data_IF_312829176609
#
_entry.id   IF_312829176609
#
_cell.length_a   1.000
_cell.length_b   1.000
_cell.length_c   1.000
_cell.angle_alpha   90.00
_cell.angle_beta   90.00
_cell.angle_gamma   90.00
#
_symmetry.space_group_name_H-M   'P 1'
#
loop_
_entity.id
_entity.type
_entity.pdbx_description
1 polymer ?
#
# COMPACT_ATOMS: atom_id res chain seq x y z
N UNK A 1 13.47 -20.27 -14.17
CA UNK A 1 13.07 -19.61 -13.16
C UNK A 1 11.63 -19.37 -13.05
N UNK A 2 11.43 -18.50 -14.54
CA UNK A 2 9.91 -18.34 -15.36
C UNK A 2 9.39 -19.35 -14.83
N UNK A 3 9.48 -21.04 -15.02
CA UNK A 3 8.57 -21.82 -15.33
C UNK A 3 8.19 -22.18 -13.81
N UNK A 4 8.86 -21.65 -12.76
CA UNK A 4 8.54 -21.78 -11.24
C UNK A 4 7.66 -20.56 -10.60
N UNK A 5 7.48 -19.48 -11.59
CA UNK A 5 6.89 -17.97 -11.34
C UNK A 5 5.46 -18.71 -11.57
N UNK A 6 5.11 -19.37 -13.39
CA UNK A 6 4.20 -19.68 -13.93
C UNK A 6 3.40 -20.97 -12.84
N UNK A 7 4.68 -21.77 -12.12
CA UNK A 7 3.59 -22.78 -11.41
C UNK A 7 3.05 -22.45 -9.78
N UNK A 8 3.71 -21.54 -9.36
CA UNK A 8 3.01 -20.91 -8.62
C UNK A 8 1.57 -19.90 -8.72
N UNK A 9 1.66 -19.74 -9.90
CA UNK A 9 0.11 -19.16 -10.50
C UNK A 9 -1.05 -20.24 -10.56
N UNK A 10 -0.32 -21.18 -11.18
CA UNK A 10 -1.08 -22.28 -11.75
C UNK A 10 -1.54 -23.33 -10.50
N UNK A 11 -0.66 -23.48 -9.05
CA UNK A 11 -0.79 -23.99 -8.00
C UNK A 11 -1.96 -23.38 -7.00
N UNK A 12 -1.45 -21.58 -6.82
CA UNK A 12 -2.67 -21.17 -6.25
C UNK A 12 -3.94 -21.04 -6.88
N UNK A 13 -4.13 -20.75 -8.28
CA UNK A 13 -5.78 -21.31 -8.88
C UNK A 13 -6.41 -22.50 -8.74
N UNK A 14 -5.36 -23.80 -8.62
CA UNK A 14 -6.20 -25.24 -8.03
C UNK A 14 -6.33 -25.35 -6.90
N UNK A 15 -5.49 -24.27 -5.94
CA UNK A 15 -5.95 -24.38 -4.50
C UNK A 15 -6.44 -23.62 -4.12
N UNK A 16 -7.33 -22.67 -4.70
CA UNK A 16 -8.48 -21.38 -5.01
C UNK A 16 -9.47 -22.31 -4.88
N UNK A 17 -9.91 -23.02 -6.15
CA UNK A 17 -10.60 -23.60 -6.71
C UNK A 17 -10.71 -25.09 -5.06
N UNK A 18 -9.57 -25.41 -4.74
CA UNK A 18 -10.02 -26.18 -3.96
C UNK A 18 -10.48 -25.79 -2.84
N UNK A 19 -10.48 -24.82 -2.66
CA UNK A 19 -10.96 -23.99 -0.92
C UNK A 19 -11.92 -24.04 -1.05
N UNK A 20 -12.66 -23.75 -2.50
CA UNK A 20 -14.24 -23.20 -3.02
C UNK A 20 -15.00 -24.93 -2.34
N UNK A 21 -14.19 -26.17 -1.91
CA UNK A 21 -14.86 -27.43 -2.03
C UNK A 21 -14.48 -27.64 -0.09
N UNK A 22 -13.09 -27.43 0.12
CA UNK A 22 -12.72 -27.95 1.70
C UNK A 22 -11.69 -26.83 2.20
N UNK A 23 -12.16 -25.48 2.55
CA UNK A 23 -11.29 -24.54 3.32
C UNK A 23 -10.56 -25.05 3.81
N UNK A 24 -10.47 -25.62 4.78
CA UNK A 24 -9.56 -25.92 5.87
C UNK A 24 -8.28 -27.14 5.46
N UNK A 25 -8.94 -27.84 4.54
CA UNK A 25 -7.76 -28.32 3.76
C UNK A 25 -7.23 -27.71 2.87
N UNK A 26 -7.46 -27.03 2.41
CA UNK A 26 -6.54 -25.52 1.04
C UNK A 26 -6.31 -24.97 2.14
N UNK A 27 -6.51 -24.28 3.10
CA UNK A 27 -5.44 -23.20 3.84
C UNK A 27 -4.24 -23.60 4.73
N UNK A 28 -4.35 -25.08 4.59
CA UNK A 28 -2.75 -25.73 5.24
C UNK A 28 -1.82 -25.93 4.42
N UNK A 29 -2.30 -26.25 2.96
CA UNK A 29 -1.14 -26.10 1.85
C UNK A 29 -1.52 -24.89 1.11
N UNK A 30 -2.22 -24.00 1.35
CA UNK A 30 -1.42 -22.17 1.11
C UNK A 30 -0.96 -21.86 1.85
N UNK A 31 -0.68 -22.30 3.18
CA UNK A 31 0.18 -21.72 3.72
C UNK A 31 2.03 -22.43 3.85
N UNK A 32 1.73 -23.59 3.14
CA UNK A 32 2.69 -24.09 3.20
C UNK A 32 3.91 -23.53 1.53
N UNK A 33 2.79 -23.26 0.64
CA UNK A 33 2.69 -22.33 -0.58
C UNK A 33 3.60 -21.37 -0.24
N UNK A 34 3.14 -20.29 0.66
CA UNK A 34 3.03 -18.55 1.18
C UNK A 34 4.45 -19.09 1.99
N UNK A 35 4.84 -19.79 2.72
CA UNK A 35 6.29 -19.70 2.75
C UNK A 35 7.36 -20.43 2.01
N UNK A 36 6.66 -21.01 1.17
CA UNK A 36 7.95 -21.33 -0.27
C UNK A 36 7.84 -19.87 -0.94
N UNK A 37 7.26 -19.28 -1.29
CA UNK A 37 7.09 -18.33 -1.88
C UNK A 37 8.46 -17.05 -1.92
N UNK A 38 7.85 -17.24 0.10
CA UNK A 38 8.47 -15.92 1.01
C UNK A 38 9.96 -15.96 0.39
N UNK A 39 10.32 -17.63 1.02
CA UNK A 39 11.48 -18.25 0.82
C UNK A 39 12.45 -17.94 -0.99
N UNK A 40 11.23 -18.17 -2.10
CA UNK A 40 11.87 -17.92 -2.75
C UNK A 40 12.09 -16.75 -3.42
N UNK A 41 11.06 -16.15 -3.05
CA UNK A 41 11.24 -14.23 -3.19
C UNK A 41 12.65 -13.45 -2.99
N UNK A 42 13.10 -13.79 -1.41
CA UNK A 42 14.35 -13.46 -0.65
C UNK A 42 15.36 -14.10 -1.38
N UNK A 43 15.56 -15.60 -1.99
CA UNK A 43 16.70 -16.30 -2.08
C UNK A 43 16.82 -15.21 -4.05
N UNK A 44 15.89 -14.67 -4.31
CA UNK A 44 15.93 -14.20 -5.83
C UNK A 44 15.55 -13.11 -6.54
N UNK A 45 16.21 -12.32 -5.29
CA UNK A 45 16.14 -10.83 -5.58
C UNK A 45 17.39 -10.30 -6.54
N UNK A 46 18.37 -11.01 -7.38
CA UNK A 46 19.36 -10.72 -8.13
C UNK A 46 18.73 -10.93 -9.34
N UNK A 47 17.70 -12.03 -9.26
CA UNK A 47 17.26 -13.22 -10.59
C UNK A 47 16.78 -12.26 -11.76
N UNK A 48 16.62 -12.01 -12.89
CA UNK A 48 16.25 -11.65 -14.01
C UNK A 48 14.88 -12.43 -14.40
N UNK A 49 13.74 -12.20 -13.83
CA UNK A 49 12.44 -12.58 -14.43
C UNK A 49 11.89 -11.83 -15.71
N UNK A 50 11.34 -12.31 -16.73
CA UNK A 50 10.61 -12.39 -17.71
C UNK A 50 9.13 -11.25 -17.14
N UNK A 51 9.14 -10.25 -18.07
CA UNK A 51 7.63 -9.50 -17.92
C UNK A 51 6.97 -10.60 -17.41
N UNK A 52 6.45 -11.87 -18.00
CA UNK A 52 5.39 -12.79 -18.12
C UNK A 52 5.26 -13.36 -16.64
N UNK A 53 6.97 -13.40 -16.43
CA UNK A 53 6.89 -14.24 -14.99
C UNK A 53 6.78 -13.86 -13.99
N UNK A 54 7.28 -12.30 -13.84
CA UNK A 54 6.44 -11.52 -12.61
C UNK A 54 5.20 -11.22 -12.79
N UNK A 55 4.72 -10.79 -13.83
CA UNK A 55 2.98 -10.92 -13.89
C UNK A 55 2.20 -11.91 -13.08
N UNK A 56 2.74 -13.22 -13.42
CA UNK A 56 2.04 -14.23 -12.76
C UNK A 56 2.65 -14.39 -11.46
N UNK A 57 3.86 -14.57 -10.94
CA UNK A 57 3.80 -13.91 -9.68
C UNK A 57 3.13 -13.15 -8.85
N UNK A 58 3.05 -11.75 -9.06
CA UNK A 58 1.94 -10.65 -8.32
C UNK A 58 0.66 -11.22 -9.01
N UNK A 59 0.03 -11.98 -9.87
CA UNK A 59 -0.99 -12.61 -9.81
C UNK A 59 -1.30 -13.65 -8.82
N UNK A 60 -0.30 -14.40 -8.28
CA UNK A 60 -0.43 -15.43 -7.93
C UNK A 60 -0.83 -15.10 -6.27
N UNK A 61 0.18 -13.72 -5.77
CA UNK A 61 -0.16 -12.90 -4.68
C UNK A 61 -1.57 -12.63 -4.41
N UNK A 62 -2.11 -11.81 -5.78
CA UNK A 62 -3.42 -11.37 -5.66
C UNK A 62 -4.58 -12.69 -5.59
N UNK A 63 -3.90 -13.50 -5.75
CA UNK A 63 -5.08 -14.62 -5.25
C UNK A 63 -4.95 -15.01 -3.91
N UNK A 64 -4.28 -14.99 -2.86
CA UNK A 64 -3.89 -15.45 -1.58
C UNK A 64 -4.38 -13.75 -0.88
N UNK A 65 -3.96 -13.28 -1.30
CA UNK A 65 -4.47 -11.39 -0.62
C UNK A 65 -6.38 -11.65 -0.90
N UNK A 66 -6.60 -12.06 -2.16
CA UNK A 66 -8.15 -11.60 -2.12
C UNK A 66 -8.81 -12.75 -1.14
N UNK A 67 -8.18 -13.97 -0.99
CA UNK A 67 -8.81 -15.22 -0.33
C UNK A 67 -8.95 -14.63 1.39
N UNK A 68 -7.82 -14.38 1.43
CA UNK A 68 -7.56 -13.80 2.93
C UNK A 68 -8.37 -13.01 3.47
N UNK A 69 -8.85 -11.88 2.57
CA UNK A 69 -9.75 -10.77 2.39
C UNK A 69 -11.36 -10.83 3.17
N UNK A 70 -11.77 -12.45 2.47
CA UNK A 70 -12.85 -13.09 2.59
C UNK A 70 -12.72 -13.55 3.98
N UNK A 71 -11.86 -13.90 4.18
CA UNK A 71 -12.02 -14.66 5.41
C UNK A 71 -11.67 -13.68 6.65
N UNK A 72 -11.34 -12.67 6.23
CA UNK A 72 -11.38 -11.58 7.55
C UNK A 72 -12.21 -11.30 8.63
N UNK A 73 -13.63 -11.65 8.21
CA UNK A 73 -14.60 -11.74 9.18
C UNK A 73 -14.48 -12.84 10.26
N UNK A 74 -13.62 -14.07 9.82
CA UNK A 74 -14.04 -14.97 10.25
C UNK A 74 -12.22 -14.82 11.57
N UNK A 75 -12.46 -14.71 12.84
CA UNK A 75 -11.31 -14.83 13.51
C UNK A 75 -10.54 -16.43 14.07
N UNK A 76 -10.59 -17.07 12.65
CA UNK A 76 -9.95 -18.43 13.53
C UNK A 76 -8.55 -18.25 13.86
N UNK A 77 -7.87 -18.97 14.22
CA UNK A 77 -6.40 -18.86 14.81
C UNK A 77 -5.44 -19.40 13.30
N UNK A 78 -6.48 -20.16 12.56
CA UNK A 78 -5.81 -20.68 11.19
C UNK A 78 -5.77 -19.63 10.28
N UNK A 79 -7.20 -18.60 10.08
CA UNK A 79 -7.15 -17.57 9.06
C UNK A 79 -6.08 -16.28 9.77
N UNK A 80 -5.91 -16.18 10.70
CA UNK A 80 -4.50 -15.78 11.47
C UNK A 80 -3.47 -15.70 10.95
N UNK A 81 -2.96 -16.56 10.88
CA UNK A 81 -1.59 -17.23 10.19
C UNK A 81 -2.05 -17.09 8.86
N UNK A 82 -2.90 -17.31 8.05
CA UNK A 82 -3.23 -16.92 6.58
C UNK A 82 -2.56 -15.44 6.22
N UNK A 83 -3.23 -14.81 7.11
CA UNK A 83 -3.36 -13.55 6.92
C UNK A 83 -1.92 -12.72 7.07
N UNK A 84 -1.10 -13.47 8.11
CA UNK A 84 0.57 -13.45 8.39
C UNK A 84 1.09 -13.88 7.73
N UNK A 85 0.83 -14.71 7.08
CA UNK A 85 1.71 -15.69 6.07
C UNK A 85 1.72 -14.80 4.78
N UNK A 86 0.12 -14.26 4.38
CA UNK A 86 0.10 -13.45 3.17
C UNK A 86 0.84 -12.17 3.02
N UNK A 87 0.66 -11.99 4.19
CA UNK A 87 1.23 -10.03 4.32
C UNK A 87 3.04 -10.34 4.21
N UNK A 88 3.41 -11.27 4.69
CA UNK A 88 5.06 -11.62 4.53
C UNK A 88 5.58 -11.90 3.05
N UNK A 89 4.58 -12.59 2.69
CA UNK A 89 5.14 -12.60 1.06
C UNK A 89 4.70 -11.49 0.13
N UNK A 90 3.67 -10.61 0.94
CA UNK A 90 3.73 -9.25 0.06
C UNK A 90 5.17 -8.25 0.53
N UNK A 91 5.06 -8.32 1.93
CA UNK A 91 6.82 -7.46 2.04
C UNK A 91 7.98 -7.98 1.49
N UNK A 92 8.18 -9.03 1.21
CA UNK A 92 9.23 -10.04 0.30
C UNK A 92 9.24 -9.57 -0.91
N UNK A 93 7.50 -9.34 -1.25
CA UNK A 93 7.77 -8.82 -2.70
C UNK A 93 8.08 -7.74 -2.99
N UNK A 94 7.54 -6.67 -2.08
CA UNK A 94 8.16 -4.80 -1.82
C UNK A 94 9.40 -5.14 -1.96
N UNK A 95 10.32 -5.74 -1.03
CA UNK A 95 11.57 -5.83 -0.96
C UNK A 95 12.35 -6.03 -2.07
N UNK A 96 11.96 -6.69 -3.14
CA UNK A 96 12.24 -7.23 -4.75
C UNK A 96 13.18 -5.83 -5.16
N UNK A 97 14.59 -5.88 -5.72
CA UNK A 97 14.50 -4.67 -6.49
C UNK A 97 14.03 -4.37 -7.29
N UNK A 98 13.87 -3.37 -8.49
CA UNK A 98 13.19 -2.72 -9.41
C UNK A 98 13.48 -3.46 -10.71
N UNK A 99 14.65 -4.02 -10.67
CA UNK A 99 15.10 -5.02 -11.84
C UNK A 99 14.07 -6.18 -11.57
N UNK A 100 13.47 -6.70 -10.87
CA UNK A 100 12.53 -8.02 -10.45
C UNK A 100 11.44 -7.25 -10.43
N UNK A 101 10.89 -5.57 -9.98
CA UNK A 101 9.44 -5.74 -9.94
C UNK A 101 9.15 -4.51 -10.46
N UNK A 102 8.53 -4.37 -11.38
CA UNK A 102 8.58 -2.68 -11.89
C UNK A 102 7.87 -2.02 -11.27
N UNK A 103 7.69 -1.05 -11.10
CA UNK A 103 7.09 -0.12 -10.52
C UNK A 103 5.58 0.17 -10.26
N UNK A 104 4.49 -0.91 -11.64
CA UNK A 104 3.30 -0.85 -11.85
C UNK A 104 3.23 -1.88 -10.72
N UNK A 105 3.51 -2.89 -10.29
CA UNK A 105 3.56 -4.19 -9.58
C UNK A 105 4.11 -3.58 -8.00
N UNK A 106 5.04 -2.87 -7.59
CA UNK A 106 5.26 -2.12 -6.52
C UNK A 106 4.10 -1.59 -6.11
N UNK A 107 3.51 -0.63 -6.75
CA UNK A 107 2.50 -0.10 -6.40
C UNK A 107 0.87 -0.77 -6.02
N UNK A 108 0.91 -2.03 -6.83
CA UNK A 108 -0.23 -2.79 -6.38
C UNK A 108 -0.24 -3.55 -5.07
N UNK A 109 1.14 -4.02 -5.00
CA UNK A 109 2.17 -4.52 -3.60
C UNK A 109 2.04 -3.46 -2.51
N UNK A 110 2.27 -2.05 -2.65
CA UNK A 110 2.29 -1.43 -1.51
C UNK A 110 0.79 -1.12 -1.16
N UNK A 111 -0.36 -1.64 -2.33
CA UNK A 111 -1.50 -1.06 -2.17
C UNK A 111 -2.30 -1.99 -0.82
N UNK A 112 -1.76 -3.49 -1.29
CA UNK A 112 -2.25 -4.50 -0.62
C UNK A 112 -1.82 -4.84 0.59
N UNK A 113 0.32 -3.97 1.30
CA UNK A 113 0.12 -4.12 1.96
C UNK A 113 -0.61 -3.13 2.94
N UNK A 114 -0.75 -1.86 2.71
CA UNK A 114 -1.69 -1.11 3.59
C UNK A 114 -2.86 -1.59 3.75
N UNK A 115 -3.68 -2.29 3.45
CA UNK A 115 -4.78 -2.83 3.66
C UNK A 115 -4.74 -3.87 4.23
N UNK A 116 -3.62 -4.73 4.07
CA UNK A 116 -3.15 -6.00 5.10
C UNK A 116 -2.82 -5.44 6.68
N UNK A 117 -2.21 -4.78 6.98
CA UNK A 117 -1.45 -3.49 7.92
C UNK A 117 -2.00 -3.80 8.94
N UNK A 118 -3.11 -2.85 9.08
CA UNK A 118 -4.08 -2.92 10.03
C UNK A 118 -4.85 -3.68 10.46
N UNK A 119 -4.73 -4.97 9.58
CA UNK A 119 -5.85 -6.12 10.03
C UNK A 119 -4.39 -7.38 10.62
N UNK A 120 -3.10 -7.71 10.03
CA UNK A 120 -2.64 -8.17 11.62
C UNK A 120 -2.16 -7.53 12.58
N UNK A 121 -2.66 -6.17 13.04
CA UNK A 121 -1.82 -5.28 13.77
C UNK A 121 -0.53 -4.88 13.85
N UNK A 122 0.10 -5.12 12.79
CA UNK A 122 0.91 -4.60 12.76
C UNK A 122 1.36 -2.99 12.83
N UNK A 123 2.36 -2.32 13.39
CA UNK A 123 2.54 -0.86 13.39
C UNK A 123 3.19 -0.69 11.76
N UNK A 124 2.01 0.73 11.14
CA UNK A 124 2.19 0.67 9.87
C UNK A 124 3.63 1.57 9.65
N UNK A 125 4.46 1.68 10.70
CA UNK A 125 5.47 2.78 10.67
C UNK A 125 6.83 1.39 10.69
N UNK A 126 6.75 0.33 10.96
CA UNK A 126 7.59 -0.63 11.13
C UNK A 126 8.71 -1.48 9.85
N UNK A 127 8.45 -0.62 8.39
CA UNK A 127 9.01 -0.84 7.07
C UNK A 127 9.62 0.45 6.84
N UNK A 128 10.25 1.09 7.55
CA UNK A 128 11.35 1.70 7.04
C UNK A 128 12.17 1.04 6.29
N UNK A 129 11.97 0.12 5.03
CA UNK A 129 13.52 -0.44 4.43
C UNK A 129 13.77 0.72 4.53
N UNK A 130 15.35 0.42 4.97
CA UNK A 130 16.50 0.80 4.91
C UNK A 130 17.17 0.97 3.24
N UNK A 131 16.76 1.81 2.77
CA UNK A 131 17.30 1.98 1.10
C UNK A 131 16.40 2.67 0.51
N UNK A 132 15.76 3.31 0.76
CA UNK A 132 14.42 3.68 -0.23
C UNK A 132 14.17 5.09 0.06
N UNK A 133 14.95 6.18 -0.16
CA UNK A 133 14.41 7.42 -0.34
C UNK A 133 13.73 7.71 -1.39
N UNK A 134 12.72 8.24 -0.86
CA UNK A 134 11.61 8.35 -2.35
C UNK A 134 10.42 8.09 -2.15
N UNK A 135 9.76 7.30 -1.26
CA UNK A 135 8.49 7.37 -0.91
C UNK A 135 7.61 7.14 0.49
N UNK A 136 7.47 8.79 0.59
CA UNK A 136 6.93 8.25 1.83
C UNK A 136 5.45 7.86 1.91
N UNK A 137 5.51 7.60 3.24
CA UNK A 137 4.11 6.69 3.15
C UNK A 137 2.62 7.66 3.17
N UNK A 138 1.88 6.95 2.23
CA UNK A 138 0.78 7.88 1.94
C UNK A 138 -0.66 7.91 2.51
N UNK A 139 0.29 8.26 3.89
CA UNK A 139 -0.74 8.95 5.40
C UNK A 139 -1.59 10.13 5.20
N UNK A 140 -2.47 10.23 5.24
CA UNK A 140 -3.62 11.24 5.29
C UNK A 140 -2.79 12.49 6.66
N UNK A 141 -1.84 13.58 5.74
CA UNK A 141 -1.79 14.24 7.07
C UNK A 141 -2.45 15.35 6.81
N UNK A 142 -2.56 15.74 8.04
CA UNK A 142 -3.57 17.29 8.35
C UNK A 142 -2.17 18.41 8.14
N UNK A 143 -2.46 19.47 7.48
CA UNK A 143 -1.82 20.57 7.48
C UNK A 143 -2.86 21.52 7.69
N UNK A 144 -2.27 22.79 8.51
CA UNK A 144 -2.67 24.43 9.12
C UNK A 144 -1.99 25.04 7.82
N UNK A 145 -2.89 25.70 6.82
CA UNK A 145 -2.65 26.59 5.50
C UNK A 145 -2.31 27.89 6.80
N UNK A 146 -1.17 28.25 6.45
CA UNK A 146 -0.45 29.66 6.85
C UNK A 146 -0.60 30.76 5.58
N UNK A 147 -0.76 30.40 4.27
CA UNK A 147 -0.55 31.38 3.07
C UNK A 147 -1.19 30.60 2.16
N UNK A 148 -1.53 31.60 0.77
CA UNK A 148 -1.51 30.83 -0.64
C UNK A 148 -0.95 31.70 -1.38
N UNK A 149 0.18 31.49 -2.18
CA UNK A 149 1.14 32.58 -3.06
C UNK A 149 -0.19 32.75 -4.64
N UNK A 150 0.17 34.02 -4.61
CA UNK A 150 -0.64 34.54 -6.17
C UNK A 150 -0.40 33.20 -7.48
N UNK A 151 0.64 32.36 -7.11
CA UNK A 151 0.83 31.08 -7.83
C UNK A 151 -0.07 30.36 -7.72
N UNK A 152 -0.92 29.87 -6.63
CA UNK A 152 -1.96 28.95 -6.38
C UNK A 152 -1.06 27.97 -5.42
N UNK A 153 0.30 28.06 -4.87
CA UNK A 153 0.85 26.83 -4.08
C UNK A 153 0.18 27.47 -2.74
N UNK A 154 0.30 26.11 -1.74
CA UNK A 154 0.13 26.68 -0.18
C UNK A 154 0.82 26.51 0.29
N UNK A 155 1.15 27.52 1.46
CA UNK A 155 2.09 27.26 2.43
C UNK A 155 1.26 26.36 3.77
N UNK A 156 2.00 25.16 3.77
CA UNK A 156 1.59 24.42 4.92
C UNK A 156 1.92 24.34 5.92
N UNK A 157 1.91 24.04 7.12
CA UNK A 157 2.20 23.90 8.53
C UNK A 157 1.69 22.32 9.32
N UNK A 158 2.41 21.70 9.44
CA UNK A 158 1.85 20.52 10.36
C UNK A 158 2.43 20.69 11.73
N UNK A 159 1.65 21.44 12.65
CA UNK A 159 1.45 21.79 13.77
C UNK A 159 2.31 21.03 15.10
N UNK A 160 1.95 19.62 14.86
CA UNK A 160 2.59 19.11 15.98
C UNK A 160 4.38 18.73 15.28
N UNK A 161 4.67 18.84 14.19
CA UNK A 161 6.08 18.65 13.99
C UNK A 161 6.77 19.53 13.79
N UNK A 162 5.98 20.90 13.67
CA UNK A 162 6.51 22.49 12.71
C UNK A 162 7.17 22.49 11.53
N UNK A 163 6.97 20.94 10.71
CA UNK A 163 7.62 21.21 9.47
C UNK A 163 6.43 21.86 8.56
N UNK A 164 7.39 22.66 7.74
CA UNK A 164 6.41 23.40 6.59
C UNK A 164 6.61 22.52 5.05
N UNK A 165 5.38 22.52 4.50
CA UNK A 165 5.31 21.97 3.18
C UNK A 165 4.66 23.51 2.20
N UNK A 166 5.34 23.36 1.01
CA UNK A 166 4.92 24.64 -0.06
C UNK A 166 4.99 23.77 -1.45
N UNK A 167 4.71 22.41 -1.56
CA UNK A 167 4.99 21.45 -2.90
C UNK A 167 3.54 21.42 -3.64
N UNK A 168 2.11 21.71 -2.87
CA UNK A 168 0.95 21.38 -3.01
C UNK A 168 0.30 22.88 -4.04
N UNK A 169 -0.16 22.68 -5.12
CA UNK A 169 -0.62 23.59 -5.63
C UNK A 169 -2.24 23.39 -6.29
N UNK A 170 -3.09 24.91 -5.87
CA UNK A 170 -4.47 24.63 -6.05
C UNK A 170 -4.68 25.40 -7.53
N UNK A 171 -5.30 25.21 -8.29
CA UNK A 171 -6.02 25.54 -9.57
C UNK A 171 -6.44 26.75 -9.36
N UNK A 172 -5.88 28.34 -9.92
CA UNK A 172 -6.35 29.51 -9.91
C UNK A 172 -7.55 29.76 -10.33
N UNK A 173 -8.84 30.41 -9.42
CA UNK A 173 -10.23 30.27 -9.59
C UNK A 173 -10.94 29.02 -9.35
N UNK A 174 -10.52 28.57 -9.00
CA UNK A 174 -11.58 27.02 -8.62
C UNK A 174 -12.28 27.23 -6.96
N UNK A 175 -13.21 26.11 -6.78
CA UNK A 175 -13.67 26.66 -5.54
C UNK A 175 -12.52 26.79 -4.35
N UNK A 176 -12.22 25.85 -4.22
CA UNK A 176 -11.24 25.61 -3.36
C UNK A 176 -9.98 26.88 -2.75
N UNK A 177 -9.88 27.12 -3.87
CA UNK A 177 -8.78 28.58 -4.18
C UNK A 177 -9.30 29.67 -2.93
N UNK A 178 -10.63 29.91 -3.83
CA UNK A 178 -11.50 31.26 -2.76
C UNK A 178 -11.95 30.61 -2.02
N UNK A 179 -12.30 29.68 -1.50
CA UNK A 179 -12.42 28.90 -0.29
C UNK A 179 -11.15 29.32 0.84
N UNK A 180 -9.99 28.61 0.45
CA UNK A 180 -8.52 28.51 1.31
C UNK A 180 -8.42 30.07 1.23
N UNK A 181 -8.40 31.37 0.33
CA UNK A 181 -8.14 32.28 0.07
C UNK A 181 -8.57 33.76 1.74
N UNK A 182 -10.36 33.35 1.41
CA UNK A 182 -11.17 33.79 2.25
C UNK A 182 -10.97 33.38 3.51
N UNK A 183 -10.58 31.76 3.84
CA UNK A 183 -10.61 31.07 4.89
C UNK A 183 -9.46 31.94 5.77
N UNK A 184 -7.97 31.49 5.11
CA UNK A 184 -6.53 32.16 5.93
C UNK A 184 -7.21 33.87 6.46
N UNK A 185 -7.77 34.53 5.80
CA UNK A 185 -8.10 35.90 6.54
C UNK A 185 -8.43 36.21 7.28
N UNK A 186 -9.20 34.99 7.46
CA UNK A 186 -10.61 35.29 8.91
C UNK A 186 -10.64 33.77 9.63
N UNK A 187 -9.94 33.05 9.28
CA UNK A 187 -10.09 31.98 9.94
C UNK A 187 -9.11 30.73 10.11
N UNK A 188 -9.05 29.57 11.11
CA UNK A 188 -8.14 28.72 10.79
C UNK A 188 -8.63 27.53 9.36
N UNK A 189 -7.54 27.02 8.23
CA UNK A 189 -7.84 26.30 7.23
C UNK A 189 -6.88 25.13 7.42
N UNK A 190 -7.29 23.99 7.14
CA UNK A 190 -6.98 22.77 8.23
C UNK A 190 -7.32 22.06 6.52
N UNK A 191 -6.06 21.68 5.63
CA UNK A 191 -6.13 20.82 4.27
C UNK A 191 -5.54 19.07 4.64
N UNK A 192 -5.82 18.44 4.56
CA UNK A 192 -5.87 16.70 4.29
C UNK A 192 -5.76 16.68 3.26
N UNK A 193 -3.83 16.60 3.43
CA UNK A 193 -3.17 15.72 1.95
C UNK A 193 -2.94 14.22 2.03
N UNK A 194 -2.97 13.74 0.77
CA UNK A 194 -3.20 11.99 0.99
C UNK A 194 -1.60 11.79 -0.38
N UNK A 195 -0.30 11.76 0.02
CA UNK A 195 0.59 11.72 -0.93
C UNK A 195 0.47 13.10 -1.32
N UNK A 196 0.99 13.15 -2.87
CA UNK A 196 1.30 14.63 -3.48
C UNK A 196 -0.07 14.93 -3.78
N UNK A 197 -1.63 14.51 -3.44
CA UNK A 197 -3.29 15.05 -3.70
C UNK A 197 -3.78 15.79 -2.31
N UNK A 198 -4.23 16.90 -2.52
CA UNK A 198 -5.12 17.59 -1.57
C UNK A 198 -6.63 16.66 -1.78
N UNK A 199 -6.98 15.92 -0.53
CA UNK A 199 -8.14 15.19 -0.74
C UNK A 199 -9.13 15.55 0.31
N UNK A 200 -9.07 16.65 1.47
CA UNK A 200 -10.24 17.85 2.15
C UNK A 200 -9.59 18.71 2.31
N UNK A 201 -10.21 19.75 2.38
CA UNK A 201 -10.27 20.92 3.02
C UNK A 201 -11.53 21.76 3.84
N UNK A 202 -10.92 21.68 5.02
CA UNK A 202 -11.63 22.35 6.51
C UNK A 202 -11.45 23.92 6.79
N UNK A 203 -12.53 24.24 6.99
CA UNK A 203 -12.01 26.04 7.21
C UNK A 203 -12.79 26.18 8.38
N UNK A 204 -12.24 26.10 9.84
CA UNK A 204 -12.98 26.03 10.74
C UNK A 204 -14.14 27.32 10.61
N UNK A 205 -15.36 27.46 10.81
CA UNK A 205 -16.26 28.11 11.24
C UNK A 205 -15.87 28.81 12.66
N UNK A 206 -15.92 30.10 12.91
CA UNK A 206 -15.58 30.83 14.00
C UNK A 206 -17.11 30.33 14.87
#
# INVERSE_FOLDING_TARGET
MDARCIKYWEDGQELLTAATADAARAMGKMLKELRTMSRFLQKNQSSRFSENAQQKLVDAISFYVSFTKQQLPEKTKDDQQLLEATFQVVKDGLAMPFNVFGTKQKKRLMKWYNELIGAVGGDPDGLVMEGMEGAEPVEQREWSVLGIDDDGYLSLLHEDSGETNETFQVKKKSKEYKQIQKGVETAEVVVVTMGEEIVEIRVGEE
#
